data_IF_020102020526
#
_entry.id   IF_020102020526
#
_cell.length_a   1.000
_cell.length_b   1.000
_cell.length_c   1.000
_cell.angle_alpha   90.00
_cell.angle_beta   90.00
_cell.angle_gamma   90.00
#
_symmetry.space_group_name_H-M   'P 1'
#
loop_
_entity.id
_entity.type
_entity.pdbx_description
1 polymer ?
#
# COMPACT_ATOMS: atom_id res chain seq x y z
N UNK A 1 64.36 -48.78 -50.33
CA UNK A 1 63.35 -48.92 -49.06
C UNK A 1 62.91 -47.70 -48.58
N UNK A 2 61.71 -46.92 -49.07
CA UNK A 2 61.00 -45.98 -48.07
C UNK A 2 60.05 -46.22 -47.67
N UNK A 3 59.85 -46.26 -45.91
CA UNK A 3 58.99 -46.56 -44.84
C UNK A 3 58.01 -44.68 -44.82
N UNK A 4 56.79 -44.87 -45.30
CA UNK A 4 55.71 -43.57 -44.90
C UNK A 4 55.27 -43.49 -43.91
N UNK A 5 55.45 -42.95 -42.50
CA UNK A 5 54.77 -42.70 -41.37
C UNK A 5 53.78 -41.86 -41.66
N UNK A 6 52.71 -43.07 -41.17
CA UNK A 6 51.52 -42.16 -41.31
C UNK A 6 51.09 -41.23 -40.00
N UNK A 7 50.85 -39.71 -40.03
CA UNK A 7 50.06 -39.04 -38.71
C UNK A 7 48.89 -39.07 -38.67
N UNK A 8 48.32 -39.61 -37.95
CA UNK A 8 47.16 -39.83 -37.21
C UNK A 8 46.39 -38.27 -36.55
N UNK A 9 45.92 -37.57 -36.86
CA UNK A 9 45.36 -36.19 -36.24
C UNK A 9 44.10 -36.95 -35.13
N UNK A 10 44.02 -36.65 -33.71
CA UNK A 10 43.18 -36.39 -33.09
C UNK A 10 42.49 -35.02 -33.14
N UNK A 11 41.42 -35.07 -33.83
CA UNK A 11 40.12 -34.26 -33.34
C UNK A 11 39.65 -33.88 -32.19
N UNK A 12 40.12 -33.19 -31.22
CA UNK A 12 39.35 -33.22 -30.19
C UNK A 12 38.33 -31.97 -29.97
N UNK A 13 36.83 -32.99 -30.13
CA UNK A 13 35.78 -31.84 -30.12
C UNK A 13 35.24 -31.45 -28.94
N UNK A 14 35.91 -29.98 -28.95
CA UNK A 14 34.86 -29.52 -28.03
C UNK A 14 33.57 -29.07 -27.61
N UNK A 15 32.91 -29.84 -26.77
CA UNK A 15 31.32 -29.81 -26.77
C UNK A 15 31.44 -28.75 -25.63
N UNK A 16 30.84 -27.23 -25.71
CA UNK A 16 30.63 -26.26 -25.48
C UNK A 16 29.43 -26.55 -24.86
N UNK A 17 28.69 -27.06 -23.32
CA UNK A 17 27.70 -26.90 -22.45
C UNK A 17 27.34 -25.72 -22.59
N UNK A 18 26.46 -25.23 -23.44
CA UNK A 18 25.55 -24.03 -23.39
C UNK A 18 24.78 -24.02 -21.89
N UNK A 19 25.51 -23.51 -20.62
CA UNK A 19 24.36 -23.26 -19.54
C UNK A 19 22.95 -22.62 -19.88
N UNK A 20 21.53 -23.09 -19.62
CA UNK A 20 20.31 -22.54 -19.66
C UNK A 20 20.63 -21.67 -18.46
N UNK A 21 20.94 -20.09 -18.52
CA UNK A 21 20.64 -19.40 -18.01
C UNK A 21 19.39 -19.39 -17.86
N UNK A 22 18.98 -19.79 -16.08
CA UNK A 22 17.68 -19.79 -15.65
C UNK A 22 17.23 -17.99 -15.38
N UNK A 23 16.36 -17.94 -16.15
CA UNK A 23 15.61 -16.75 -16.24
C UNK A 23 15.03 -16.16 -15.09
N UNK A 24 15.67 -14.65 -14.42
CA UNK A 24 15.18 -14.22 -12.81
C UNK A 24 13.98 -14.73 -12.77
N UNK A 25 13.39 -14.69 -11.70
CA UNK A 25 11.90 -14.61 -11.28
C UNK A 25 11.04 -13.69 -11.17
N UNK A 26 9.86 -13.43 -11.91
CA UNK A 26 9.06 -12.42 -12.53
C UNK A 26 9.08 -11.27 -10.72
N UNK A 27 9.31 -10.00 -11.06
CA UNK A 27 9.03 -8.95 -10.09
C UNK A 27 7.35 -9.45 -9.85
N UNK A 28 7.40 -8.37 -8.87
CA UNK A 28 5.82 -8.50 -8.15
C UNK A 28 5.00 -7.53 -9.08
N UNK A 29 5.25 -6.41 -9.60
CA UNK A 29 4.53 -5.97 -10.77
C UNK A 29 4.46 -6.64 -11.61
N UNK A 30 5.36 -7.33 -12.47
CA UNK A 30 5.11 -8.31 -13.43
C UNK A 30 3.96 -9.38 -12.93
N UNK A 31 4.14 -10.14 -11.94
CA UNK A 31 2.51 -11.04 -11.20
C UNK A 31 1.66 -10.50 -11.19
N UNK A 32 1.53 -9.24 -10.43
CA UNK A 32 0.04 -8.09 -10.63
C UNK A 32 -0.33 -8.33 -11.67
N UNK A 33 0.57 -7.84 -12.80
CA UNK A 33 0.06 -7.25 -13.80
C UNK A 33 -0.85 -8.91 -15.04
N UNK A 34 0.07 -9.71 -14.30
CA UNK A 34 -0.36 -11.17 -15.00
C UNK A 34 -1.99 -11.64 -14.53
N UNK A 35 -2.34 -11.06 -13.30
CA UNK A 35 -3.58 -11.15 -12.45
C UNK A 35 -4.93 -10.30 -13.69
N UNK A 36 -5.54 -11.14 -14.26
CA UNK A 36 -6.95 -11.17 -14.64
C UNK A 36 -8.32 -11.02 -14.01
N UNK A 37 -8.92 -11.21 -14.89
CA UNK A 37 -11.00 -11.60 -14.51
C UNK A 37 -11.22 -12.87 -14.10
N UNK A 38 -10.63 -13.92 -14.98
CA UNK A 38 -10.48 -15.19 -14.30
C UNK A 38 -10.14 -15.68 -13.33
N UNK A 39 -8.98 -14.69 -12.48
CA UNK A 39 -7.97 -14.73 -11.57
C UNK A 39 -8.85 -15.63 -10.14
N UNK A 40 -8.43 -17.05 -9.87
CA UNK A 40 -9.14 -17.54 -8.62
C UNK A 40 -8.12 -17.27 -7.23
N UNK A 41 -8.82 -16.50 -6.51
CA UNK A 41 -8.43 -15.89 -5.22
C UNK A 41 -8.74 -17.43 -4.04
N UNK A 42 -7.45 -18.23 -3.73
CA UNK A 42 -7.88 -18.95 -2.70
C UNK A 42 -7.22 -18.24 -1.37
N UNK A 43 -8.69 -18.87 0.15
CA UNK A 43 -8.08 -18.38 1.02
C UNK A 43 -6.57 -19.37 1.69
N UNK A 44 -5.99 -18.45 2.23
CA UNK A 44 -5.07 -19.06 2.42
C UNK A 44 -4.48 -19.28 4.35
N UNK A 45 -5.31 -18.31 4.42
CA UNK A 45 -5.05 -18.15 6.03
C UNK A 45 -6.08 -16.99 6.53
N UNK A 46 -6.13 -16.85 8.04
CA UNK A 46 -6.85 -15.81 8.71
C UNK A 46 -5.62 -15.47 9.85
N UNK A 47 -5.71 -14.42 10.33
CA UNK A 47 -5.28 -13.87 11.80
C UNK A 47 -6.12 -13.22 12.85
N UNK A 48 -7.00 -13.65 13.35
CA UNK A 48 -7.42 -12.91 14.34
C UNK A 48 -7.04 -11.83 14.95
N UNK A 49 -7.24 -10.55 15.33
CA UNK A 49 -6.87 -9.76 16.21
C UNK A 49 -6.89 -9.82 17.64
N UNK A 50 -5.79 -9.76 18.57
CA UNK A 50 -6.18 -10.28 19.64
C UNK A 50 -6.50 -9.17 20.47
N UNK A 51 -6.67 -7.44 19.58
CA UNK A 51 -6.83 -6.35 20.60
C UNK A 51 -8.01 -5.34 19.85
N UNK A 52 -8.60 -4.12 20.60
CA UNK A 52 -9.08 -3.60 19.59
C UNK A 52 -8.19 -2.55 18.78
N UNK A 53 -8.60 -1.99 17.08
CA UNK A 53 -7.76 -2.13 16.05
C UNK A 53 -8.43 -0.70 15.81
N UNK A 54 -9.78 -0.42 16.28
CA UNK A 54 -10.43 1.08 16.06
C UNK A 54 -10.25 0.39 14.50
N UNK A 55 -10.27 1.70 13.67
CA UNK A 55 -10.14 2.08 11.97
C UNK A 55 -9.10 1.91 11.69
N UNK A 56 -8.10 0.71 11.05
CA UNK A 56 -7.40 0.87 10.31
C UNK A 56 -7.13 1.24 8.94
N UNK A 57 -6.03 1.72 9.05
CA UNK A 57 -5.78 2.81 7.42
C UNK A 57 -4.89 2.04 6.37
N UNK A 58 -3.89 2.06 7.26
CA UNK A 58 -2.41 1.57 6.07
C UNK A 58 -2.16 -0.12 6.89
N UNK A 59 -1.15 -0.66 6.05
CA UNK A 59 -0.18 -2.23 6.72
C UNK A 59 1.01 -2.53 5.49
N UNK A 60 1.61 -2.89 6.05
CA UNK A 60 2.75 -2.98 5.78
C UNK A 60 3.31 -4.65 6.40
N UNK A 61 4.24 -5.45 6.20
CA UNK A 61 4.66 -6.57 6.81
C UNK A 61 6.03 -6.66 6.35
N UNK A 62 6.79 -6.68 7.43
CA UNK A 62 8.15 -7.10 7.62
C UNK A 62 8.46 -8.12 8.20
N UNK A 63 9.24 -8.97 7.30
CA UNK A 63 9.40 -10.22 8.14
C UNK A 63 7.93 -10.98 8.65
N UNK A 64 7.44 -11.58 9.28
CA UNK A 64 6.70 -11.81 10.15
C UNK A 64 5.72 -10.92 10.98
N UNK A 65 6.21 -10.37 10.87
CA UNK A 65 5.05 -8.90 11.41
C UNK A 65 4.24 -7.68 10.53
N UNK A 66 3.11 -7.36 11.12
CA UNK A 66 2.78 -6.59 10.65
C UNK A 66 3.10 -4.75 11.23
N UNK A 67 2.31 -4.00 10.29
CA UNK A 67 2.72 -2.38 11.10
C UNK A 67 1.67 -2.03 10.66
N UNK A 68 0.74 -1.73 11.16
CA UNK A 68 -0.64 -1.40 11.06
C UNK A 68 -1.35 0.31 11.72
N UNK A 69 -1.24 1.18 10.53
CA UNK A 69 -2.01 2.80 11.14
C UNK A 69 -3.21 2.61 11.48
N UNK A 70 -3.75 3.70 12.03
CA UNK A 70 -5.41 3.09 12.78
C UNK A 70 -5.58 4.61 13.27
N UNK A 71 -6.82 4.80 13.08
CA UNK A 71 -7.32 5.70 13.87
C UNK A 71 -8.69 5.69 14.84
N UNK A 72 -8.07 5.81 16.02
CA UNK A 72 -8.99 5.59 17.31
C UNK A 72 -10.13 7.12 16.99
N UNK A 73 -11.37 6.82 15.91
CA UNK A 73 -11.87 8.32 16.37
C UNK A 73 -13.05 8.25 17.58
N UNK A 74 -12.95 9.43 18.56
CA UNK A 74 -13.49 9.64 19.59
C UNK A 74 -14.65 10.64 19.61
N UNK A 75 -14.52 11.71 18.61
CA UNK A 75 -15.69 11.84 18.32
C UNK A 75 -15.54 12.37 16.77
N UNK A 76 -16.48 12.10 15.93
CA UNK A 76 -16.40 12.45 14.69
C UNK A 76 -16.73 13.36 14.03
N UNK A 77 -15.91 13.54 12.72
CA UNK A 77 -16.14 15.77 12.23
C UNK A 77 -17.41 15.61 11.96
N UNK A 78 -17.71 17.06 12.21
CA UNK A 78 -19.80 17.47 12.39
C UNK A 78 -19.36 18.15 10.98
N UNK A 79 -20.32 18.34 10.26
CA UNK A 79 -20.50 19.20 9.09
C UNK A 79 -21.03 20.48 9.40
N UNK A 80 -20.54 21.57 9.03
CA UNK A 80 -20.76 22.97 9.16
C UNK A 80 -22.32 22.94 8.54
N UNK A 81 -23.42 23.87 8.79
CA UNK A 81 -24.16 24.34 7.44
C UNK A 81 -24.02 24.98 6.70
N UNK A 82 -23.26 25.35 6.96
CA UNK A 82 -22.39 26.20 5.86
C UNK A 82 -20.60 26.49 5.78
N UNK A 83 -19.71 26.26 4.42
CA UNK A 83 -18.55 26.60 4.89
C UNK A 83 -17.86 27.16 5.49
N UNK A 84 -17.06 26.64 6.59
CA UNK A 84 -16.23 27.20 7.70
C UNK A 84 -14.85 27.78 7.12
N UNK A 85 -14.78 28.68 6.49
CA UNK A 85 -13.72 29.12 5.47
C UNK A 85 -13.61 28.15 3.89
N UNK A 86 -12.45 27.13 4.29
CA UNK A 86 -11.91 26.22 3.10
C UNK A 86 -12.52 24.91 3.94
N UNK A 87 -13.17 24.80 5.05
CA UNK A 87 -13.85 23.36 5.04
C UNK A 87 -15.23 23.12 5.62
N UNK A 88 -15.71 22.17 4.88
CA UNK A 88 -16.96 21.58 5.55
C UNK A 88 -17.30 21.04 6.40
N UNK A 89 -16.36 20.77 7.52
CA UNK A 89 -16.80 20.10 8.90
C UNK A 89 -15.26 20.68 9.94
N UNK A 90 -15.63 20.30 10.81
CA UNK A 90 -14.85 20.09 12.04
C UNK A 90 -13.46 19.05 12.31
N UNK A 91 -12.95 18.98 12.47
CA UNK A 91 -11.73 17.73 12.90
C UNK A 91 -12.08 16.59 13.53
N UNK A 92 -13.12 16.78 14.40
CA UNK A 92 -13.28 15.33 15.13
C UNK A 92 -12.29 15.89 16.16
N UNK A 93 -12.17 14.52 17.07
CA UNK A 93 -11.29 14.32 18.24
C UNK A 93 -11.03 12.66 18.26
N UNK A 94 -9.55 12.60 18.39
CA UNK A 94 -9.32 11.25 17.76
C UNK A 94 -7.62 10.95 18.44
N UNK A 95 -7.58 9.68 18.13
CA UNK A 95 -6.05 9.54 18.37
C UNK A 95 -5.49 8.61 17.11
N UNK A 96 -4.33 8.71 16.53
CA UNK A 96 -3.63 8.35 15.64
C UNK A 96 -2.75 7.18 15.71
N UNK A 97 -2.37 5.79 16.26
CA UNK A 97 -1.83 5.09 16.15
C UNK A 97 -0.85 4.35 15.01
N UNK A 98 0.34 3.82 15.55
CA UNK A 98 0.77 2.54 14.72
C UNK A 98 0.89 1.19 15.36
N UNK A 99 0.66 0.68 15.18
CA UNK A 99 0.69 -0.89 15.83
C UNK A 99 1.76 -1.87 15.20
N UNK A 100 2.55 -2.24 16.17
CA UNK A 100 2.97 -3.63 15.70
C UNK A 100 2.77 -4.69 15.79
N UNK A 101 2.33 -5.51 15.21
CA UNK A 101 1.18 -6.84 15.59
C UNK A 101 2.04 -7.88 14.89
N UNK A 102 2.01 -9.11 15.79
CA UNK A 102 3.13 -10.59 15.48
C UNK A 102 2.05 -11.50 14.17
N UNK A 103 2.68 -12.38 13.96
CA UNK A 103 2.49 -13.13 12.90
C UNK A 103 1.17 -14.03 13.88
N UNK A 104 0.91 -14.18 15.00
CA UNK A 104 -0.26 -14.46 15.33
C UNK A 104 -1.38 -13.35 15.95
N UNK A 105 -1.48 -12.40 15.79
CA UNK A 105 -2.68 -10.78 15.84
C UNK A 105 -2.27 -10.66 17.29
N UNK A 106 -1.55 -10.55 17.84
CA UNK A 106 -0.56 -10.35 19.63
C UNK A 106 0.01 -8.91 19.08
N UNK A 107 -0.20 -7.48 19.86
CA UNK A 107 -0.29 -6.63 20.18
C UNK A 107 1.57 -6.59 20.59
N UNK A 108 2.49 -6.17 19.65
CA UNK A 108 4.00 -6.00 19.66
C UNK A 108 4.25 -4.56 20.21
N UNK A 109 3.54 -3.49 19.82
CA UNK A 109 4.14 -2.21 20.40
C UNK A 109 2.62 -1.61 19.93
N UNK A 110 2.80 -0.45 20.35
CA UNK A 110 1.57 1.05 20.22
C UNK A 110 2.29 2.37 20.19
N UNK A 111 2.57 2.95 19.35
CA UNK A 111 3.06 4.17 19.13
C UNK A 111 1.60 5.36 18.52
N UNK A 112 1.76 6.30 19.59
CA UNK A 112 0.68 7.29 19.56
C UNK A 112 1.32 8.26 18.58
N UNK A 113 0.83 8.67 17.19
CA UNK A 113 1.16 9.41 16.30
C UNK A 113 0.11 10.76 15.80
N UNK A 114 0.92 11.64 15.71
CA UNK A 114 0.02 13.25 15.40
C UNK A 114 0.07 14.43 16.86
N UNK A 115 -0.52 15.12 16.13
CA UNK A 115 -0.78 16.71 17.39
C UNK A 115 -1.97 17.15 16.99
N UNK A 116 -2.51 17.91 17.99
CA UNK A 116 -4.14 17.96 18.09
C UNK A 116 -5.25 17.80 17.12
N UNK A 117 -5.63 18.46 16.22
CA UNK A 117 -6.50 17.84 15.11
C UNK A 117 -5.88 16.89 14.24
N UNK A 118 -4.24 16.66 13.66
CA UNK A 118 -3.64 16.27 13.17
C UNK A 118 -4.25 14.48 13.94
N UNK A 119 -4.86 13.81 13.66
CA UNK A 119 -4.62 12.36 14.35
C UNK A 119 -5.02 11.02 13.40
N UNK A 120 -5.36 12.32 12.00
CA UNK A 120 -6.00 10.66 10.77
C UNK A 120 -4.52 9.70 10.69
N UNK A 121 -4.26 8.82 11.33
CA UNK A 121 -3.34 8.38 10.29
C UNK A 121 -3.60 7.26 9.04
N UNK A 122 -2.80 7.86 8.11
CA UNK A 122 -3.23 6.96 6.90
C UNK A 122 -2.75 5.99 6.45
N UNK A 123 -2.68 5.84 4.78
CA UNK A 123 -2.01 4.58 4.58
C UNK A 123 -0.30 4.71 4.58
N UNK A 124 0.43 4.05 4.97
CA UNK A 124 1.71 3.47 5.06
C UNK A 124 2.64 2.88 4.20
N UNK A 125 3.75 3.50 4.10
CA UNK A 125 4.67 2.51 2.55
C UNK A 125 6.39 2.55 3.54
N UNK A 126 6.75 1.47 3.19
CA UNK A 126 8.25 1.03 4.13
C UNK A 126 9.19 1.02 2.70
N UNK A 127 10.20 1.51 3.26
CA UNK A 127 11.37 1.99 2.21
C UNK A 127 12.71 0.82 2.51
N UNK A 128 12.64 -0.07 3.28
CA UNK A 128 13.68 -1.25 3.38
C UNK A 128 14.18 -0.84 4.90
N UNK A 129 13.99 0.39 5.27
CA UNK A 129 14.61 0.74 6.52
C UNK A 129 13.72 1.54 7.72
N UNK A 130 12.89 2.82 7.19
CA UNK A 130 11.71 3.66 7.81
C UNK A 130 10.56 3.07 7.37
N UNK A 131 9.27 3.39 8.12
CA UNK A 131 8.09 3.11 7.44
C UNK A 131 7.77 4.82 7.24
N UNK A 132 7.08 5.01 6.78
CA UNK A 132 6.58 6.35 6.41
C UNK A 132 4.95 6.76 6.58
N UNK A 133 4.30 7.31 7.43
CA UNK A 133 3.42 7.27 8.15
C UNK A 133 2.77 8.97 7.74
N UNK A 134 1.69 9.14 7.13
CA UNK A 134 0.74 10.73 7.06
C UNK A 134 0.39 10.86 8.17
N UNK A 135 -0.36 11.38 9.10
CA UNK A 135 -1.23 12.09 9.97
C UNK A 135 -1.83 13.24 9.59
N UNK A 136 -3.09 13.32 9.17
CA UNK A 136 -4.13 14.21 8.36
C UNK A 136 -5.01 14.59 9.82
N UNK A 137 -5.33 16.02 9.38
CA UNK A 137 -6.84 15.94 10.16
C UNK A 137 -7.71 15.37 9.41
N UNK A 138 -9.18 14.93 10.00
CA UNK A 138 -9.92 14.40 9.49
C UNK A 138 -11.13 14.80 9.05
N UNK A 139 -10.44 15.51 7.70
CA UNK A 139 -11.43 16.40 7.10
C UNK A 139 -10.46 16.58 5.45
N UNK A 140 -11.41 17.14 4.34
CA UNK A 140 -10.69 17.43 3.04
C UNK A 140 -10.22 19.01 3.27
N UNK A 141 -8.78 18.81 1.84
CA UNK A 141 -8.27 20.00 2.19
C UNK A 141 -7.37 20.76 3.30
N UNK A 142 -6.69 19.91 4.45
CA UNK A 142 -6.78 20.17 5.93
C UNK A 142 -4.78 20.18 5.62
N UNK A 143 -4.66 19.92 6.34
CA UNK A 143 -2.96 19.39 6.65
C UNK A 143 -2.51 18.27 7.50
N UNK A 144 -1.54 17.93 7.30
CA UNK A 144 -0.73 16.45 7.40
C UNK A 144 0.59 16.62 7.93
N UNK A 145 1.03 16.09 8.83
CA UNK A 145 2.74 15.25 9.05
C UNK A 145 3.22 14.75 9.08
N UNK A 146 3.67 14.35 8.20
CA UNK A 146 4.36 13.05 7.69
C UNK A 146 6.04 12.59 8.41
N UNK A 147 5.57 11.39 9.12
CA UNK A 147 6.52 10.36 10.08
C UNK A 147 7.26 9.47 9.58
N UNK A 148 8.54 9.58 9.89
CA UNK A 148 9.48 8.64 9.40
C UNK A 148 9.78 7.71 10.65
N UNK A 149 9.06 6.66 10.74
CA UNK A 149 9.00 5.53 12.05
C UNK A 149 10.53 4.28 11.50
N UNK A 150 11.49 3.97 12.64
CA UNK A 150 12.35 3.03 12.49
C UNK A 150 11.29 2.20 13.42
N UNK A 151 11.25 0.74 12.37
CA UNK A 151 9.79 -0.29 12.82
C UNK A 151 10.35 -1.40 13.84
N UNK A 152 12.07 -1.12 14.25
CA UNK A 152 12.87 -1.77 15.52
C UNK A 152 12.41 -1.40 16.49
N UNK A 153 12.14 0.30 16.62
CA UNK A 153 12.60 0.75 18.10
C UNK A 153 10.94 1.67 18.04
N UNK A 154 10.38 1.58 17.51
CA UNK A 154 8.95 2.25 17.23
C UNK A 154 9.37 3.55 17.77
N UNK A 155 10.26 4.15 16.96
CA UNK A 155 10.42 5.62 17.41
C UNK A 155 10.26 6.76 16.41
N UNK A 156 9.50 7.99 16.30
CA UNK A 156 8.91 8.51 15.36
C UNK A 156 9.84 9.95 14.96
N UNK A 157 10.30 10.27 14.24
CA UNK A 157 10.66 11.61 13.70
C UNK A 157 9.81 11.86 13.13
N UNK A 158 9.55 13.46 13.14
CA UNK A 158 8.70 14.48 12.36
C UNK A 158 9.89 14.16 11.08
N UNK A 159 9.85 13.91 9.84
CA UNK A 159 9.89 14.53 8.61
C UNK A 159 9.74 15.99 7.99
N UNK A 160 8.25 16.03 7.80
CA UNK A 160 8.19 17.67 7.30
C UNK A 160 6.24 17.35 7.37
N UNK A 161 5.69 18.93 6.91
CA UNK A 161 4.35 19.16 7.35
C UNK A 161 4.04 19.50 5.61
N UNK A 162 2.66 18.97 5.15
CA UNK A 162 1.47 19.36 4.39
C UNK A 162 0.59 20.00 4.56
N UNK A 163 0.25 21.30 3.69
CA UNK A 163 -0.47 22.14 3.91
C UNK A 163 -2.34 21.05 2.85
N UNK A 164 -2.10 20.09 3.03
CA UNK A 164 -3.34 18.63 2.65
C UNK A 164 -3.56 17.58 3.16
N UNK A 165 -4.72 17.34 3.44
CA UNK A 165 -4.90 15.87 3.93
C UNK A 165 -4.13 14.70 2.93
N UNK A 166 -3.04 13.92 3.72
CA UNK A 166 -2.16 13.26 2.65
C UNK A 166 -2.83 11.70 3.30
N UNK A 167 -3.69 10.60 2.82
CA UNK A 167 -4.53 9.81 2.50
C UNK A 167 -3.77 8.67 3.24
N UNK A 168 -2.84 8.74 1.86
CA UNK A 168 -1.89 7.55 1.99
C UNK A 168 -0.53 7.98 1.23
N UNK A 169 0.77 7.25 1.64
CA UNK A 169 2.31 7.67 0.87
C UNK A 169 2.83 6.33 0.76
N UNK A 170 3.30 6.70 -0.65
CA UNK A 170 4.62 5.05 -1.02
C UNK A 170 5.97 6.03 -1.51
N UNK A 171 6.75 5.10 -0.93
CA UNK A 171 8.19 5.25 -0.97
C UNK A 171 9.04 4.73 -1.84
N UNK A 172 9.97 5.49 -2.64
CA UNK A 172 10.57 4.26 -3.63
C UNK A 172 12.16 4.62 -2.76
N UNK A 173 11.77 3.23 -1.93
CA UNK A 173 13.45 2.62 -1.32
C UNK A 173 14.66 2.98 -1.82
N UNK A 174 14.64 2.69 -3.14
CA UNK A 174 15.70 2.93 -4.03
C UNK A 174 16.27 4.45 -4.56
N UNK A 175 14.84 4.70 -4.84
CA UNK A 175 15.42 6.29 -5.61
C UNK A 175 14.65 7.14 -4.16
N UNK A 176 14.81 8.58 -4.50
CA UNK A 176 15.18 9.69 -3.77
C UNK A 176 13.55 10.31 -3.70
N UNK A 177 12.61 9.21 -3.70
CA UNK A 177 10.98 10.16 -4.10
C UNK A 177 9.92 9.49 -2.77
N UNK A 178 9.19 10.60 -3.28
CA UNK A 178 8.15 10.11 -1.92
C UNK A 178 7.27 10.73 -2.50
N UNK A 179 5.62 9.66 -2.54
CA UNK A 179 4.15 9.81 -3.83
C UNK A 179 3.87 9.86 -2.57
N UNK A 180 2.44 10.90 -2.31
CA UNK A 180 1.21 10.93 -1.22
C UNK A 180 0.32 11.02 -2.95
N UNK A 181 -1.15 10.67 -2.00
CA UNK A 181 -2.42 10.73 -2.19
C UNK A 181 -2.97 11.55 -1.36
N UNK A 182 -4.09 12.50 -1.63
CA UNK A 182 -4.45 13.22 -1.25
C UNK A 182 -6.38 12.76 -0.60
N UNK A 183 -6.91 13.32 0.62
CA UNK A 183 -8.79 13.03 0.37
C UNK A 183 -9.27 12.43 -0.88
N UNK A 184 -10.04 10.99 -0.40
CA UNK A 184 -10.89 10.53 -1.76
C UNK A 184 -9.52 10.78 -2.75
N UNK A 185 -8.44 10.29 -2.74
CA UNK A 185 -7.23 10.46 -3.68
C UNK A 185 -7.49 11.21 -5.01
N UNK A 186 -8.14 12.26 -4.35
CA UNK A 186 -8.57 13.29 -5.65
C UNK A 186 -7.00 14.24 -6.05
N UNK A 187 -5.86 13.89 -5.28
CA UNK A 187 -4.48 14.46 -5.87
C UNK A 187 -3.20 13.36 -5.55
N UNK A 188 -2.18 13.62 -6.77
CA UNK A 188 -1.18 13.29 -6.51
C UNK A 188 -0.14 13.90 -5.99
N UNK A 189 1.02 13.82 -4.88
CA UNK A 189 1.77 14.65 -4.39
C UNK A 189 3.14 13.85 -4.99
N UNK A 190 4.02 14.76 -5.43
CA UNK A 190 5.30 14.09 -5.59
C UNK A 190 6.52 14.68 -5.08
N UNK A 191 7.23 14.30 -4.21
CA UNK A 191 8.63 14.67 -3.18
C UNK A 191 9.89 14.03 -3.67
N UNK A 192 11.07 14.90 -3.70
CA UNK A 192 12.26 14.56 -3.98
C UNK A 192 12.93 14.39 -2.27
N UNK A 193 13.48 13.01 -1.58
CA UNK A 193 13.31 13.83 -0.08
C UNK A 193 15.04 13.41 -0.60
N UNK A 194 15.41 13.96 0.50
CA UNK A 194 17.22 13.92 0.78
C UNK A 194 17.57 12.45 1.94
N UNK A 195 18.33 12.74 2.64
CA UNK A 195 18.70 11.96 3.18
C UNK A 195 18.74 11.90 4.77
N UNK A 196 18.76 13.03 4.70
CA UNK A 196 17.60 13.29 6.38
C UNK A 196 15.76 13.26 6.32
N UNK A 197 15.63 12.58 5.12
CA UNK A 197 13.87 12.53 4.88
C UNK A 197 13.27 13.57 4.77
N UNK A 198 13.98 14.90 4.38
CA UNK A 198 13.41 15.92 3.59
C UNK A 198 13.12 16.48 2.56
N UNK A 199 12.06 17.39 2.26
CA UNK A 199 11.66 17.49 0.95
C UNK A 199 12.77 18.35 0.38
N UNK A 200 13.21 18.22 -0.78
CA UNK A 200 14.34 19.07 -1.41
C UNK A 200 14.06 20.09 -2.19
N UNK A 201 12.21 20.27 -1.87
CA UNK A 201 11.69 21.55 -2.76
C UNK A 201 10.13 21.22 -2.54
N UNK A 202 9.49 21.76 -2.95
CA UNK A 202 7.95 21.31 -3.06
C UNK A 202 7.36 20.59 -3.81
N UNK A 203 6.71 19.65 -3.64
CA UNK A 203 5.43 18.58 -3.80
C UNK A 203 5.44 19.40 -5.69
N UNK A 204 5.48 18.91 -6.59
CA UNK A 204 4.71 18.68 -7.70
C UNK A 204 2.94 17.93 -7.63
N UNK A 205 2.48 18.89 -7.93
CA UNK A 205 0.95 18.46 -7.34
C UNK A 205 0.11 18.53 -8.69
N UNK A 206 -0.70 16.69 -8.63
CA UNK A 206 -1.14 16.82 -9.90
C UNK A 206 -2.79 15.93 -9.82
N UNK A 207 -3.62 16.30 -10.48
CA UNK A 207 -5.01 15.70 -10.17
C UNK A 207 -5.22 14.20 -10.82
N UNK A 208 -5.55 13.29 -9.43
CA UNK A 208 -6.07 12.37 -10.29
C UNK A 208 -7.20 12.13 -10.90
N UNK A 209 -6.80 11.82 -12.09
CA UNK A 209 -8.02 11.66 -13.10
C UNK A 209 -8.85 10.36 -13.51
N UNK A 210 -8.35 9.16 -12.27
CA UNK A 210 -9.11 8.03 -12.22
C UNK A 210 -10.19 8.17 -12.03
N UNK A 211 -11.15 7.55 -12.21
CA UNK A 211 -13.08 7.64 -10.98
C UNK A 211 -12.88 6.05 -10.84
N UNK A 212 -11.89 5.03 -10.71
CA UNK A 212 -12.16 3.86 -10.76
C UNK A 212 -12.19 3.25 -8.98
N UNK A 213 -11.55 3.59 -8.10
CA UNK A 213 -11.75 3.63 -6.70
C UNK A 213 -11.09 4.97 -5.75
N UNK A 214 -11.89 4.99 -4.43
CA UNK A 214 -10.97 6.08 -3.46
C UNK A 214 -10.13 5.34 -3.25
N UNK A 215 -8.77 5.15 -3.09
CA UNK A 215 -7.79 4.72 -2.20
C UNK A 215 -7.62 4.77 -0.94
N UNK A 216 -7.10 3.84 -0.43
CA UNK A 216 -7.39 4.00 1.18
C UNK A 216 -6.05 3.43 1.47
N UNK A 217 -4.79 2.89 0.62
CA UNK A 217 -3.77 2.40 0.74
C UNK A 217 -2.83 2.56 -0.32
N UNK A 218 -1.56 2.61 -0.45
CA UNK A 218 -0.65 2.52 -1.16
C UNK A 218 0.57 1.92 -1.34
N UNK A 219 1.18 1.53 -1.87
CA UNK A 219 2.33 0.37 -1.83
C UNK A 219 3.41 0.89 -3.42
N UNK A 220 4.71 1.62 -3.02
CA UNK A 220 5.55 1.38 -4.11
C UNK A 220 6.26 0.25 -4.63
N UNK A 221 6.16 -0.09 -5.76
CA UNK A 221 6.03 -1.75 -6.71
C UNK A 221 7.38 -1.63 -7.06
N UNK A 222 8.40 -0.74 -6.87
CA UNK A 222 9.49 -0.34 -8.37
C UNK A 222 8.90 0.25 -9.43
N UNK A 223 10.10 0.24 -9.84
CA UNK A 223 10.07 0.29 -11.51
C UNK A 223 9.15 1.99 -11.94
N UNK A 224 9.29 2.85 -10.75
CA UNK A 224 8.01 3.42 -11.11
C UNK A 224 6.73 3.56 -10.61
N UNK A 225 5.88 2.43 -10.27
CA UNK A 225 4.49 1.91 -9.97
C UNK A 225 4.29 1.98 -8.50
N UNK A 226 3.31 2.36 -8.92
CA UNK A 226 2.35 2.28 -7.31
C UNK A 226 1.43 1.57 -7.37
N UNK A 227 1.05 0.80 -6.15
CA UNK A 227 -0.43 -0.24 -6.46
C UNK A 227 -0.88 0.56 -5.04
N UNK A 228 -2.64 1.03 -5.75
CA UNK A 228 -3.18 1.15 -4.46
C UNK A 228 -4.51 0.39 -4.14
N UNK A 229 -4.86 0.06 -3.39
CA UNK A 229 -6.17 -0.31 -2.81
C UNK A 229 -6.87 0.45 -2.35
N UNK A 230 -8.77 -0.06 -2.41
CA UNK A 230 -9.77 1.03 -2.37
C UNK A 230 -10.99 0.72 -2.96
N UNK A 231 -11.94 1.40 -2.70
CA UNK A 231 -13.78 1.02 -3.14
C UNK A 231 -13.89 1.76 -3.65
N UNK A 232 -14.96 1.74 -4.76
CA UNK A 232 -15.96 2.42 -5.08
C UNK A 232 -17.86 2.71 -4.67
N UNK A 233 -17.82 3.50 -3.94
CA UNK A 233 -19.06 3.61 -3.35
C UNK A 233 -20.09 4.02 -4.61
N UNK A 234 -21.69 3.17 -4.28
CA UNK A 234 -22.73 3.17 -5.51
C UNK A 234 -23.94 3.22 -4.26
N UNK A 235 -24.97 4.26 -4.76
CA UNK A 235 -26.24 4.60 -4.18
C UNK A 235 -27.20 4.79 -5.15
N UNK A 236 -27.31 3.64 -5.31
CA UNK A 236 -28.70 3.52 -6.49
C UNK A 236 -30.15 4.29 -5.69
N UNK A 237 -31.29 4.61 -6.87
CA UNK A 237 -32.12 5.21 -6.26
C UNK A 237 -32.87 3.91 -5.78
N UNK A 238 -33.88 4.02 -4.57
CA UNK A 238 -34.39 3.21 -3.36
C UNK A 238 -35.38 2.45 -4.44
N UNK A 239 -35.78 1.52 -4.09
CA UNK A 239 -35.35 1.12 -2.92
C UNK A 239 -34.01 0.07 -2.46
N UNK A 240 -33.17 0.01 -3.58
CA UNK A 240 -31.98 -0.93 -3.51
C UNK A 240 -31.37 -0.29 -2.46
N UNK A 241 -30.15 -1.09 -1.54
CA UNK A 241 -29.44 -0.58 -0.21
C UNK A 241 -28.33 0.04 -1.39
N UNK A 242 -27.22 0.89 -0.47
CA UNK A 242 -26.17 1.35 -1.20
C UNK A 242 -25.08 -0.38 -1.07
N UNK A 243 -24.61 0.19 -2.09
CA UNK A 243 -23.35 -1.16 -2.14
C UNK A 243 -21.61 -0.88 -2.21
N UNK A 244 -20.87 -1.13 -2.26
CA UNK A 244 -19.71 -1.00 -2.50
C UNK A 244 -18.61 -1.70 -3.19
N UNK A 245 -17.83 -1.57 -4.06
CA UNK A 245 -17.11 -2.57 -4.84
C UNK A 245 -15.86 -2.38 -4.47
N UNK A 246 -14.88 -3.29 -4.21
CA UNK A 246 -13.76 -2.99 -4.14
C UNK A 246 -12.85 -3.18 -5.00
N UNK A 247 -11.11 -2.67 -5.62
CA UNK A 247 -10.41 -3.21 -6.51
C UNK A 247 -8.96 -2.48 -6.24
N UNK A 248 -8.33 -3.05 -7.18
CA UNK A 248 -6.84 -2.39 -6.81
C UNK A 248 -6.58 -1.72 -8.87
N UNK A 249 -5.83 -0.72 -8.00
CA UNK A 249 -5.01 0.21 -9.41
C UNK A 249 -3.86 0.36 -8.92
N UNK A 250 -2.66 0.32 -10.39
CA UNK A 250 -1.39 0.23 -10.95
C UNK A 250 -1.29 1.77 -11.43
N UNK A 251 -0.77 2.52 -10.32
CA UNK A 251 -0.48 3.99 -11.25
C UNK A 251 1.03 4.28 -11.66
N UNK A 252 1.06 4.80 -12.97
CA UNK A 252 2.66 4.90 -13.66
C UNK A 252 2.94 6.14 -12.69
N UNK A 253 4.24 6.38 -11.96
CA UNK A 253 4.54 7.23 -10.94
C UNK A 253 5.06 8.77 -12.33
N UNK A 254 5.13 8.22 -13.15
CA UNK A 254 6.11 9.25 -14.21
C UNK A 254 4.79 10.28 -14.70
N UNK A 255 3.57 9.61 -14.72
CA UNK A 255 2.42 10.88 -15.36
C UNK A 255 0.91 10.67 -14.54
N UNK A 256 1.37 9.19 -13.67
CA UNK A 256 0.03 9.30 -12.29
C UNK A 256 -1.28 8.72 -13.32
N UNK A 257 -1.12 7.94 -14.77
CA UNK A 257 -1.70 7.31 -15.73
C UNK A 257 -2.31 5.67 -14.65
N UNK A 258 -3.00 5.53 -14.48
CA UNK A 258 -3.39 4.19 -13.96
C UNK A 258 -2.94 3.12 -15.38
N UNK A 259 -2.36 2.11 -15.21
CA UNK A 259 -1.92 1.04 -16.04
C UNK A 259 -2.48 -0.14 -15.86
N UNK A 260 -2.94 -0.30 -15.15
CA UNK A 260 -4.07 -1.48 -14.63
C UNK A 260 -4.92 -1.34 -13.49
N UNK A 261 -6.02 -1.89 -13.57
CA UNK A 261 -6.75 -1.69 -12.76
C UNK A 261 -7.56 -3.43 -12.75
N UNK A 262 -8.19 -3.44 -11.12
CA UNK A 262 -8.48 -5.27 -11.35
C UNK A 262 -9.90 -5.14 -10.19
N UNK A 263 -10.95 -5.45 -10.48
CA UNK A 263 -12.03 -5.64 -9.41
C UNK A 263 -11.35 -6.78 -8.62
N UNK A 264 -11.28 -6.65 -7.16
CA UNK A 264 -11.07 -7.57 -5.85
C UNK A 264 -12.36 -7.57 -5.60
N UNK A 265 -13.12 -8.96 -6.05
CA UNK A 265 -14.41 -9.78 -5.97
C UNK A 265 -13.92 -10.47 -4.48
N UNK A 266 -13.89 -10.04 -3.40
CA UNK A 266 -13.69 -10.83 -1.94
C UNK A 266 -14.43 -10.02 -0.94
N UNK A 267 -15.00 -10.75 0.03
CA UNK A 267 -16.09 -10.09 1.11
C UNK A 267 -15.91 -10.93 2.49
N UNK A 268 -15.73 -10.01 3.20
CA UNK A 268 -16.08 -10.83 4.60
C UNK A 268 -17.24 -11.54 4.94
N UNK A 269 -17.45 -12.55 5.87
CA UNK A 269 -18.70 -13.55 5.62
C UNK A 269 -19.78 -12.45 6.46
N UNK A 270 -19.61 -11.09 6.47
CA UNK A 270 -20.56 -10.20 6.87
C UNK A 270 -20.53 -9.05 5.56
N UNK A 271 -19.90 -9.16 4.46
CA UNK A 271 -20.32 -8.80 3.20
C UNK A 271 -19.24 -7.14 3.50
N UNK A 272 -18.31 -6.91 4.05
CA UNK A 272 -17.73 -6.01 3.65
C UNK A 272 -16.59 -6.47 2.71
N UNK A 273 -16.42 -5.07 1.84
CA UNK A 273 -15.23 -5.55 0.97
C UNK A 273 -14.05 -5.19 1.43
N UNK A 274 -13.05 -6.57 0.74
CA UNK A 274 -11.30 -6.79 1.49
C UNK A 274 -11.17 -5.28 1.16
N UNK A 275 -10.65 -5.06 0.49
CA UNK A 275 -10.55 -3.43 0.36
C UNK A 275 -10.68 -2.25 1.42
N UNK A 276 -11.81 -2.51 1.40
CA UNK A 276 -12.31 -0.98 2.40
C UNK A 276 -10.53 -0.22 3.47
N UNK A 277 -10.13 -1.26 4.12
CA UNK A 277 -9.55 -0.57 4.67
C UNK A 277 -7.99 -1.51 4.39
N UNK A 278 -6.52 -0.97 5.18
CA UNK A 278 -5.45 -1.60 4.23
C UNK A 278 -4.85 -2.96 3.93
N UNK A 279 -4.32 -3.09 3.04
CA UNK A 279 -3.56 -4.37 2.46
C UNK A 279 -2.71 -4.53 2.15
N UNK A 280 -1.51 -4.99 2.52
CA UNK A 280 -0.63 -5.89 1.67
C UNK A 280 -0.46 -6.93 0.93
N UNK A 281 0.36 -6.30 -0.38
CA UNK A 281 1.15 -7.98 -1.18
C UNK A 281 1.65 -8.48 -1.39
N UNK A 282 2.53 -9.07 -1.70
CA UNK A 282 3.64 -10.09 -1.58
C UNK A 282 3.83 -10.93 -2.84
N UNK A 283 5.28 -11.11 -3.14
CA UNK A 283 5.00 -12.45 -4.04
C UNK A 283 5.25 -13.40 -3.97
N UNK A 284 4.69 -14.21 -4.49
CA UNK A 284 4.70 -15.90 -4.26
C UNK A 284 6.05 -16.52 -5.02
N UNK A 285 6.30 -17.58 -5.10
CA UNK A 285 6.84 -18.58 -6.26
C UNK A 285 6.07 -18.71 -7.16
N UNK A 286 5.11 -18.81 -7.25
CA UNK A 286 3.98 -18.68 -8.52
C UNK A 286 2.78 -17.67 -8.08
N UNK A 287 2.78 -16.68 -8.16
CA UNK A 287 1.69 -15.79 -8.12
C UNK A 287 1.86 -14.68 -6.96
N UNK A 288 0.69 -14.02 -6.39
CA UNK A 288 0.91 -12.88 -5.05
C UNK A 288 0.36 -14.10 -4.20
N UNK A 289 0.65 -13.15 -2.76
CA UNK A 289 -0.49 -13.24 -1.83
C UNK A 289 -0.11 -11.78 -1.35
N UNK A 290 -2.16 -12.07 -0.87
CA UNK A 290 -2.55 -10.55 -0.35
C UNK A 290 -3.12 -10.51 0.77
N UNK A 291 -3.02 -9.83 1.85
CA UNK A 291 -3.28 -9.77 3.21
C UNK A 291 -4.48 -8.31 3.16
N UNK A 292 -5.43 -8.70 3.57
CA UNK A 292 -6.69 -7.71 4.10
C UNK A 292 -6.94 -7.93 5.55
N UNK A 293 -7.61 -6.70 5.65
CA UNK A 293 -8.06 -5.54 6.69
C UNK A 293 -8.82 -5.01 6.98
N UNK A 294 -10.09 -5.43 6.86
CA UNK A 294 -11.17 -4.54 6.50
C UNK A 294 -12.08 -4.48 7.35
N UNK A 295 -11.78 -4.77 8.48
CA UNK A 295 -12.86 -4.29 9.63
C UNK A 295 -12.74 -3.11 10.46
N UNK A 296 -13.51 -3.11 11.19
CA UNK A 296 -12.98 -2.08 12.57
C UNK A 296 -13.36 -2.63 13.93
N UNK A 297 -12.67 -1.95 14.53
CA UNK A 297 -12.71 -2.63 15.96
C UNK A 297 -12.07 -3.99 16.21
N UNK A 298 -12.41 -4.80 15.89
CA UNK A 298 -12.58 -6.67 15.96
C UNK A 298 -12.18 -7.05 14.70
N UNK A 299 -11.15 -6.93 14.15
CA UNK A 299 -10.21 -6.54 12.88
C UNK A 299 -9.67 -8.20 12.31
N UNK A 300 -9.67 -9.03 11.45
CA UNK A 300 -8.85 -10.11 11.05
C UNK A 300 -8.21 -9.63 10.10
N UNK A 301 -7.02 -10.59 10.02
CA UNK A 301 -6.14 -9.99 8.43
C UNK A 301 -6.31 -11.60 7.72
N UNK A 302 -6.86 -11.14 6.73
CA UNK A 302 -7.30 -12.23 5.81
C UNK A 302 -6.15 -12.26 4.90
N UNK A 303 -6.43 -13.74 4.31
CA UNK A 303 -4.70 -14.02 3.43
C UNK A 303 -5.49 -14.70 2.58
N UNK A 304 -4.73 -14.18 1.30
CA UNK A 304 -5.22 -14.72 -0.22
C UNK A 304 -4.00 -15.17 -0.71
N UNK A 305 -4.03 -16.05 -1.74
CA UNK A 305 -3.23 -16.90 -2.72
C UNK A 305 -4.04 -16.11 -3.79
N UNK A 306 -3.52 -15.64 -4.47
CA UNK A 306 -3.69 -15.58 -6.61
C UNK A 306 -2.62 -16.49 -7.01
N UNK A 307 -2.64 -17.41 -7.98
CA UNK A 307 -1.78 -18.35 -8.77
C UNK A 307 -2.37 -17.60 -10.04
N UNK A 308 -0.93 -17.06 -10.57
CA UNK A 308 -0.66 -16.88 -12.08
C UNK A 308 -0.65 -18.20 -13.05
N UNK A 309 -1.36 -17.88 -14.48
CA UNK A 309 -1.05 -19.20 -15.08
C UNK A 309 0.31 -19.73 -15.40
#
# INVERSE_FOLDING_TARGET
>A
MRRRGGLAGLIAGLIALAGLAEAAPPTLTARLLALDRATVWKPAGAIPIQFKTFHPQGMVRIGDEFFVTSVEIRRAPTFYPAPHGRYDRDAGEGVGHLFRISAQGALLGDLVLGEGDAYHAGGLDYDGRFLWVPVAEYRPDSRSIVYRVDPRTMTATEAFRVADHIGALARDGAGASLHGVSWGARRFYDWRIDAAGRPSGPAQVSPNRSGYIEYQDCHHLGDRRMLCSGLAGYRPPPPAPPFALGGWEMVDLRDHRPVWQSPILLWTPAGTVMTRNPFFVGARPTGVRAYFMPEDNRSTIYIYDAVTP
#
